data_IF_214940075274
#
_entry.id   IF_214940075274
#
_cell.length_a   1.000
_cell.length_b   1.000
_cell.length_c   1.000
_cell.angle_alpha   90.00
_cell.angle_beta   90.00
_cell.angle_gamma   90.00
#
_symmetry.space_group_name_H-M   'P 1'
#
loop_
_entity.id
_entity.type
_entity.pdbx_description
1 polymer ?
#
# COMPACT_ATOMS: atom_id res chain seq x y z
N UNK A 1 5.16 -14.32 36.13
CA UNK A 1 5.81 -13.86 34.52
C UNK A 1 4.61 -12.48 33.96
N UNK A 2 5.62 -11.60 33.62
CA UNK A 2 4.82 -10.72 32.96
C UNK A 2 4.88 -10.49 31.48
N UNK A 3 3.57 -10.90 30.71
CA UNK A 3 3.53 -11.02 30.02
C UNK A 3 4.02 -10.15 28.53
N UNK A 4 3.71 -8.74 29.28
CA UNK A 4 3.92 -7.47 28.61
C UNK A 4 5.70 -7.23 28.65
N UNK A 5 6.43 -7.39 29.54
CA UNK A 5 8.04 -7.57 29.46
C UNK A 5 8.61 -8.46 28.60
N UNK A 6 7.70 -9.34 28.07
CA UNK A 6 8.45 -10.36 27.76
C UNK A 6 8.49 -10.01 26.45
N UNK A 7 6.82 -9.83 26.09
CA UNK A 7 6.70 -9.42 24.30
C UNK A 7 7.31 -8.20 24.10
N UNK A 8 7.44 -7.28 25.07
CA UNK A 8 8.52 -6.14 24.97
C UNK A 8 10.17 -6.64 24.61
N UNK A 9 10.47 -7.45 25.52
CA UNK A 9 11.87 -7.53 25.40
C UNK A 9 12.70 -8.83 24.25
N UNK A 10 11.35 -9.17 23.02
CA UNK A 10 11.37 -9.86 22.11
C UNK A 10 11.32 -8.81 20.39
N UNK A 11 10.71 -7.41 20.96
CA UNK A 11 10.66 -6.41 19.49
C UNK A 11 12.13 -6.05 19.26
N UNK A 12 13.48 -6.01 20.13
CA UNK A 12 14.32 -5.73 19.03
C UNK A 12 14.68 -6.86 18.12
N UNK A 13 14.67 -8.00 18.79
CA UNK A 13 15.10 -9.50 17.87
C UNK A 13 13.99 -9.55 16.56
N UNK A 14 12.89 -9.93 16.77
CA UNK A 14 11.69 -9.76 15.81
C UNK A 14 12.13 -8.76 14.78
N UNK A 15 12.13 -7.83 15.46
CA UNK A 15 12.60 -6.18 13.89
C UNK A 15 13.73 -6.53 12.97
N UNK A 16 14.63 -6.57 13.78
CA UNK A 16 16.03 -7.01 13.31
C UNK A 16 15.86 -8.53 12.07
N UNK A 17 15.07 -9.65 12.91
CA UNK A 17 14.47 -10.96 11.97
C UNK A 17 13.53 -9.96 10.89
N UNK A 18 12.52 -9.18 10.83
CA UNK A 18 11.74 -8.29 9.32
C UNK A 18 12.75 -8.10 8.77
N UNK A 19 13.71 -6.71 9.47
CA UNK A 19 14.59 -6.40 8.70
C UNK A 19 15.24 -7.06 7.80
N UNK A 20 15.60 -8.50 7.97
CA UNK A 20 16.30 -10.07 7.07
C UNK A 20 15.36 -9.71 5.91
N UNK A 21 14.27 -9.57 5.81
CA UNK A 21 13.53 -9.89 4.85
C UNK A 21 12.95 -8.32 4.26
N UNK A 22 13.53 -7.38 4.89
CA UNK A 22 13.34 -5.95 3.91
C UNK A 22 13.24 -5.94 2.41
N UNK A 23 12.38 -5.37 1.94
CA UNK A 23 12.12 -5.76 0.44
C UNK A 23 11.69 -3.74 0.07
N UNK A 24 11.81 -3.64 -1.08
CA UNK A 24 11.82 -2.30 -1.61
C UNK A 24 9.98 -2.32 -2.55
N UNK A 25 9.27 -1.17 -2.03
CA UNK A 25 8.08 -1.32 -2.38
C UNK A 25 8.03 0.25 -3.52
N UNK A 26 7.71 0.02 -4.51
CA UNK A 26 7.61 1.29 -5.18
C UNK A 26 6.36 1.63 -5.96
N UNK A 27 5.61 2.64 -5.58
CA UNK A 27 4.14 2.75 -5.93
C UNK A 27 4.16 3.14 -7.70
N UNK A 28 3.00 2.47 -8.56
CA UNK A 28 2.72 3.20 -9.80
C UNK A 28 2.23 4.13 -9.84
N UNK A 29 2.68 5.09 -10.62
CA UNK A 29 1.78 6.50 -10.64
C UNK A 29 0.66 6.31 -11.81
N UNK A 30 0.67 5.24 -12.35
CA UNK A 30 -0.49 5.02 -13.49
C UNK A 30 -2.11 4.23 -12.82
N UNK A 31 -1.34 3.70 -11.67
CA UNK A 31 -2.48 2.94 -11.06
C UNK A 31 -2.99 3.69 -10.21
N UNK A 32 -2.62 4.96 -9.59
CA UNK A 32 -2.88 5.75 -8.95
C UNK A 32 -4.26 6.23 -8.98
N UNK A 33 -4.90 6.51 -7.93
CA UNK A 33 -6.46 7.48 -8.32
C UNK A 33 -5.93 8.65 -8.43
N UNK A 34 -6.61 9.80 -9.34
CA UNK A 34 -6.31 10.80 -9.56
C UNK A 34 -6.08 11.91 -8.56
N UNK A 35 -6.23 11.78 -7.32
CA UNK A 35 -6.31 12.52 -6.62
C UNK A 35 -5.05 12.08 -5.16
N UNK A 36 -4.40 11.14 -5.64
CA UNK A 36 -3.35 11.02 -4.82
C UNK A 36 -2.00 11.02 -6.43
N UNK A 37 -1.05 11.43 -5.41
CA UNK A 37 -0.04 12.44 -6.52
C UNK A 37 1.25 11.30 -5.85
N UNK A 38 1.94 10.84 -6.16
CA UNK A 38 2.87 9.55 -6.37
C UNK A 38 4.29 10.67 -6.21
N UNK A 39 5.16 10.20 -5.35
CA UNK A 39 6.37 10.81 -5.83
C UNK A 39 7.01 10.53 -7.28
N UNK A 40 7.94 11.11 -7.39
CA UNK A 40 8.49 10.82 -8.89
C UNK A 40 9.60 9.34 -8.49
N UNK A 41 10.08 8.81 -7.25
CA UNK A 41 10.57 7.99 -6.72
C UNK A 41 9.24 6.63 -6.88
N UNK A 42 8.48 7.07 -6.42
CA UNK A 42 7.52 5.90 -6.23
C UNK A 42 7.32 5.42 -4.55
N UNK A 43 8.26 6.31 -3.64
CA UNK A 43 8.42 6.40 -2.21
C UNK A 43 7.28 6.81 -1.01
N UNK A 44 6.70 7.59 -1.99
CA UNK A 44 5.67 8.77 -1.26
C UNK A 44 3.71 8.83 -2.03
N UNK A 45 2.93 8.85 -1.22
CA UNK A 45 1.63 9.02 -1.94
C UNK A 45 1.22 10.11 -0.79
N UNK A 46 0.83 10.95 -1.71
CA UNK A 46 0.11 12.26 -0.69
C UNK A 46 -1.36 12.81 -1.36
N UNK A 47 -2.40 12.50 -0.99
CA UNK A 47 -3.48 12.85 -1.08
C UNK A 47 -3.83 14.36 -1.17
N UNK A 48 -4.29 14.48 -2.36
CA UNK A 48 -4.64 15.86 -2.30
C UNK A 48 -6.46 16.17 -2.39
N UNK A 49 -7.48 16.95 -2.29
CA UNK A 49 -8.48 17.49 -2.49
C UNK A 49 -8.88 18.11 -4.06
N UNK A 50 -8.11 18.20 -5.04
CA UNK A 50 -8.37 18.73 -6.51
C UNK A 50 -7.90 17.20 -7.26
N UNK A 51 -8.77 16.86 -8.37
CA UNK A 51 -8.52 16.04 -9.14
C UNK A 51 -7.15 16.19 -9.93
N UNK A 52 -5.81 15.70 -10.22
CA UNK A 52 -5.04 15.83 -11.10
C UNK A 52 -5.34 15.33 -12.62
N UNK A 53 -5.29 16.21 -13.50
CA UNK A 53 -5.02 16.23 -15.09
C UNK A 53 -3.80 15.00 -15.18
N UNK A 54 -4.28 13.44 -15.18
CA UNK A 54 -3.71 12.22 -15.33
C UNK A 54 -4.11 11.81 -16.34
N UNK A 55 -3.56 10.88 -17.62
CA UNK A 55 -3.57 9.78 -18.62
C UNK A 55 -4.92 8.97 -18.00
N UNK A 56 -5.89 8.95 -18.87
CA UNK A 56 -6.97 8.13 -18.68
C UNK A 56 -6.30 5.97 -19.07
N UNK A 57 -6.13 5.41 -18.24
CA UNK A 57 -5.63 4.23 -18.57
C UNK A 57 -6.99 3.07 -17.54
N UNK A 58 -6.80 1.85 -18.26
CA UNK A 58 -7.41 0.64 -17.21
C UNK A 58 -7.23 0.52 -15.95
N UNK A 59 -5.51 0.39 -15.97
CA UNK A 59 -4.74 -0.17 -15.11
C UNK A 59 -5.49 1.05 -13.69
N UNK A 60 -6.08 2.33 -14.01
CA UNK A 60 -6.09 3.38 -12.95
C UNK A 60 -7.01 3.25 -11.94
N UNK A 61 -7.26 3.80 -10.62
CA UNK A 61 -8.32 3.72 -9.79
C UNK A 61 -9.06 4.92 -10.08
N UNK A 62 -10.36 5.14 -10.69
CA UNK A 62 -11.66 6.05 -10.49
C UNK A 62 -12.36 6.15 -9.50
N UNK A 63 -12.39 5.14 -8.53
CA UNK A 63 -13.65 5.23 -7.67
C UNK A 63 -12.71 5.33 -6.23
N UNK A 64 -11.72 4.69 -5.76
CA UNK A 64 -11.26 3.80 -4.80
C UNK A 64 -9.80 4.60 -4.65
N UNK A 65 -9.51 5.95 -3.45
CA UNK A 65 -8.33 6.14 -3.32
C UNK A 65 -7.06 5.13 -3.21
N UNK A 66 -6.61 4.74 -4.06
CA UNK A 66 -5.47 3.25 -4.07
C UNK A 66 -4.88 3.85 -5.02
N UNK A 67 -3.56 3.12 -5.17
CA UNK A 67 -2.33 2.76 -5.79
C UNK A 67 -1.80 1.58 -5.68
N UNK A 68 -1.17 0.95 -6.25
CA UNK A 68 -0.38 -0.12 -6.65
C UNK A 68 1.11 -0.28 -6.69
N UNK A 69 1.82 -1.11 -6.01
CA UNK A 69 3.16 -1.14 -6.41
C UNK A 69 3.51 -1.77 -8.12
N UNK A 70 4.50 -0.98 -8.65
CA UNK A 70 4.79 -1.62 -9.79
C UNK A 70 5.07 -3.02 -9.93
N UNK A 71 5.78 -3.73 -8.84
CA UNK A 71 5.98 -4.86 -8.86
C UNK A 71 5.19 -5.56 -7.94
N UNK A 72 4.90 -7.08 -8.14
CA UNK A 72 4.47 -8.01 -6.96
C UNK A 72 5.33 -8.86 -6.74
N UNK A 73 5.21 -9.07 -5.29
CA UNK A 73 6.12 -10.59 -4.72
C UNK A 73 5.12 -12.05 -5.36
N UNK A 74 5.92 -12.97 -5.67
CA UNK A 74 5.80 -14.65 -5.91
C UNK A 74 5.97 -15.59 -5.02
N UNK A 75 6.80 -15.38 -4.70
CA UNK A 75 7.60 -16.46 -3.44
C UNK A 75 8.57 -15.81 -2.05
N UNK A 76 8.79 -15.95 -1.13
CA UNK A 76 9.40 -16.28 0.19
C UNK A 76 9.01 -15.27 1.07
N UNK A 77 9.17 -14.75 1.84
CA UNK A 77 8.95 -13.92 2.93
C UNK A 77 9.38 -11.51 2.43
N UNK A 78 8.23 -11.26 2.55
CA UNK A 78 8.87 -9.55 2.25
C UNK A 78 8.58 -8.94 3.53
N UNK A 79 8.91 -7.79 4.16
CA UNK A 79 8.76 -7.09 5.18
C UNK A 79 8.64 -5.29 4.20
N UNK A 80 8.02 -4.49 4.61
CA UNK A 80 8.45 -3.13 4.33
C UNK A 80 7.95 -2.16 5.49
N UNK A 81 7.98 -1.56 5.69
CA UNK A 81 7.07 -0.23 6.62
C UNK A 81 6.82 1.12 5.75
N UNK A 82 5.86 1.79 6.16
CA UNK A 82 4.97 2.98 5.50
C UNK A 82 5.10 4.14 6.99
N UNK A 83 5.73 5.01 6.95
CA UNK A 83 5.60 6.45 7.44
C UNK A 83 4.14 6.93 6.66
N UNK A 84 3.44 7.11 8.25
CA UNK A 84 2.20 7.94 7.73
C UNK A 84 1.93 9.26 8.87
N UNK A 85 1.46 10.37 8.35
CA UNK A 85 1.28 11.72 9.31
C UNK A 85 0.17 12.53 8.37
N UNK A 86 0.08 13.36 9.25
CA UNK A 86 -0.94 13.68 8.77
C UNK A 86 -2.57 13.50 8.34
N UNK A 87 -2.32 12.04 8.47
CA UNK A 87 -3.66 11.37 7.78
C UNK A 87 -4.86 10.83 9.05
N UNK A 88 -6.48 10.83 8.95
CA UNK A 88 -7.13 11.07 10.03
C UNK A 88 -7.38 8.64 9.56
N UNK A 89 -7.57 8.79 8.20
CA UNK A 89 -7.78 7.44 7.40
C UNK A 89 -6.65 6.85 6.78
N UNK A 90 -6.46 6.21 6.39
CA UNK A 90 -5.25 5.53 5.54
C UNK A 90 -5.65 3.67 5.96
N UNK A 91 -5.19 3.23 4.42
CA UNK A 91 -5.05 1.58 4.44
C UNK A 91 -4.15 1.09 3.83
N UNK A 92 -3.13 0.10 4.32
CA UNK A 92 -1.92 -0.67 3.78
C UNK A 92 -2.69 -2.08 3.61
N UNK A 93 -2.16 -2.78 2.25
CA UNK A 93 -2.42 -4.02 2.23
C UNK A 93 -1.96 -4.52 1.08
N UNK A 94 -2.44 -6.30 0.62
CA UNK A 94 -1.51 -6.95 -0.36
C UNK A 94 -3.06 -7.16 -1.16
N UNK A 95 -2.62 -7.42 -2.65
CA UNK A 95 -3.69 -7.55 -3.85
C UNK A 95 -3.10 -8.24 -4.85
N UNK A 96 -4.47 -9.30 -5.11
CA UNK A 96 -3.28 -9.41 -7.10
C UNK A 96 -3.08 -8.73 -7.69
N UNK A 97 -2.87 -9.06 -9.27
CA UNK A 97 -3.03 -8.08 -10.27
C UNK A 97 -4.41 -7.60 -11.01
N UNK A 98 -5.26 -8.59 -10.34
CA UNK A 98 -6.55 -8.56 -10.90
C UNK A 98 -7.72 -7.89 -10.37
N UNK A 99 -7.17 -7.34 -9.01
CA UNK A 99 -8.11 -6.37 -8.78
C UNK A 99 -9.16 -5.17 -9.40
N UNK A 100 -9.95 -5.08 -9.67
CA UNK A 100 -11.09 -4.00 -10.28
C UNK A 100 -10.32 -2.99 -9.80
N UNK A 101 -10.59 -2.32 -11.23
CA UNK A 101 -9.72 -1.02 -11.50
C UNK A 101 -10.73 -0.03 -11.17
N UNK A 102 -11.87 -0.15 -11.76
CA UNK A 102 -13.03 0.66 -11.99
C UNK A 102 -14.49 -0.57 -11.35
N UNK A 103 -15.38 0.74 -10.65
CA UNK A 103 -16.88 0.24 -10.27
C UNK A 103 -17.10 0.82 -9.24
N UNK A 104 -18.14 0.61 -8.60
CA UNK A 104 -19.39 1.40 -7.38
C UNK A 104 -18.69 0.60 -6.19
N UNK A 105 -17.47 1.29 -5.67
CA UNK A 105 -17.01 0.33 -4.57
C UNK A 105 -16.89 -1.03 -4.04
N UNK A 106 -17.06 -1.71 -3.68
CA UNK A 106 -17.18 -3.08 -2.89
C UNK A 106 -15.25 -4.11 -3.79
N UNK A 107 -15.63 -4.36 -5.21
CA UNK A 107 -14.61 -4.90 -5.80
C UNK A 107 -13.33 -3.99 -5.80
N UNK A 108 -13.28 -3.12 -5.53
CA UNK A 108 -12.04 -2.54 -6.03
C UNK A 108 -11.04 -1.99 -4.91
N UNK A 109 -12.53 -2.16 -3.52
CA UNK A 109 -11.32 -1.61 -2.30
C UNK A 109 -10.09 -3.01 -2.23
N UNK A 110 -9.19 -2.54 -1.53
CA UNK A 110 -8.10 -3.36 -0.74
C UNK A 110 -8.88 -4.05 0.54
N UNK A 111 -8.36 -5.24 0.39
CA UNK A 111 -9.38 -6.50 1.47
C UNK A 111 -10.97 -6.74 0.87
N UNK A 112 -11.50 -6.46 -0.07
CA UNK A 112 -13.01 -6.43 0.34
C UNK A 112 -12.85 -7.47 -1.08
N UNK A 113 -12.13 -7.82 -1.81
CA UNK A 113 -12.63 -8.71 -2.83
C UNK A 113 -12.46 -10.25 -2.70
N UNK A 114 -12.78 -11.17 -3.22
CA UNK A 114 -13.11 -12.54 -2.82
C UNK A 114 -12.30 -13.05 -3.01
N UNK A 115 -10.98 -12.65 -3.35
CA UNK A 115 -9.61 -13.08 -3.42
C UNK A 115 -8.36 -12.90 -1.89
#
# INVERSE_FOLDING_TARGET
INLLLFIRSQVPVTKKLFQSYASEVVLDPTTAHPKLIISPKGDLAEYTDTWQEVPENPSRFDTTLNAISRQGFREGRHYWEVQVSGKTYWEIGLTYPSIPRKGREEDCWLGRGDE
#
